data_IF_497278211376
#
_entry.id   IF_497278211376
#
_cell.length_a   1.000
_cell.length_b   1.000
_cell.length_c   1.000
_cell.angle_alpha   90.00
_cell.angle_beta   90.00
_cell.angle_gamma   90.00
#
_symmetry.space_group_name_H-M   'P 1'
#
loop_
_entity.id
_entity.type
_entity.pdbx_description
1 polymer ?
#
# COMPACT_ATOMS: atom_id res chain seq x y z
N UNK A 1 -43.29 24.04 2.40
CA UNK A 1 -42.71 24.05 1.41
C UNK A 1 -41.27 23.12 1.17
N UNK A 2 -41.47 22.41 -0.19
CA UNK A 2 -39.65 21.58 0.44
C UNK A 2 -38.98 22.30 -0.98
N UNK A 3 -38.04 22.86 -0.58
CA UNK A 3 -36.94 23.77 -1.05
C UNK A 3 -36.01 23.32 -2.12
N UNK A 4 -36.00 22.09 -2.80
CA UNK A 4 -35.11 21.74 -3.50
C UNK A 4 -35.95 20.90 -4.72
N UNK A 5 -37.10 21.28 -5.24
CA UNK A 5 -37.22 20.73 -6.61
C UNK A 5 -37.43 22.10 -7.56
N UNK A 6 -36.94 22.09 -8.69
CA UNK A 6 -36.90 22.87 -10.16
C UNK A 6 -37.87 21.67 -11.36
N UNK A 7 -38.83 22.56 -11.58
CA UNK A 7 -38.90 22.25 -12.62
C UNK A 7 -38.49 22.81 -14.57
N UNK A 8 -38.41 21.67 -14.88
CA UNK A 8 -38.05 22.23 -16.55
C UNK A 8 -38.76 21.43 -17.26
N UNK A 9 -38.96 22.13 -17.99
CA UNK A 9 -39.88 22.08 -19.39
C UNK A 9 -41.41 21.58 -18.41
N UNK A 10 -41.52 20.09 -18.61
CA UNK A 10 -42.44 19.10 -18.16
C UNK A 10 -42.00 18.30 -17.18
N UNK A 11 -40.82 18.41 -16.18
CA UNK A 11 -40.73 16.92 -15.39
C UNK A 11 -40.24 18.07 -14.27
N UNK A 12 -40.34 17.61 -12.58
CA UNK A 12 -39.55 17.91 -11.40
C UNK A 12 -38.33 17.79 -11.64
N UNK A 13 -37.09 17.90 -11.02
CA UNK A 13 -36.12 17.57 -11.09
C UNK A 13 -35.88 18.02 -9.16
N UNK A 14 -34.62 16.99 -8.28
CA UNK A 14 -34.67 17.47 -7.02
C UNK A 14 -33.40 18.09 -7.60
N UNK A 15 -32.71 19.10 -6.71
CA UNK A 15 -31.17 19.60 -6.56
C UNK A 15 -30.81 19.59 -5.52
N UNK A 16 -29.83 19.21 -5.00
CA UNK A 16 -29.26 19.13 -3.71
C UNK A 16 -27.49 19.51 -4.24
N UNK A 17 -27.09 20.26 -3.29
CA UNK A 17 -25.73 20.44 -2.84
C UNK A 17 -24.71 19.52 -1.82
N UNK A 18 -23.88 18.79 -2.38
CA UNK A 18 -23.04 18.03 -2.14
C UNK A 18 -22.68 18.51 -0.82
N UNK A 19 -22.17 18.32 0.43
CA UNK A 19 -21.14 18.27 1.32
C UNK A 19 -19.63 18.27 1.04
N UNK A 20 -18.61 19.45 1.61
CA UNK A 20 -17.53 19.47 1.40
C UNK A 20 -16.69 18.35 1.09
N UNK A 21 -16.82 17.72 1.97
CA UNK A 21 -16.57 16.00 2.74
C UNK A 21 -16.87 15.07 1.89
N UNK A 22 -17.59 15.24 0.86
CA UNK A 22 -18.58 13.94 -0.19
C UNK A 22 -17.97 14.60 -1.55
N UNK A 23 -17.22 15.76 -1.81
CA UNK A 23 -17.11 15.92 -3.23
C UNK A 23 -16.03 14.97 -4.03
N UNK A 24 -15.18 14.34 -3.33
CA UNK A 24 -14.52 13.68 -4.01
C UNK A 24 -14.77 12.18 -4.61
N UNK A 25 -15.86 11.92 -3.92
CA UNK A 25 -16.08 10.36 -3.70
C UNK A 25 -17.72 10.64 -4.88
N UNK A 26 -18.17 11.63 -4.99
CA UNK A 26 -18.67 11.84 -5.87
C UNK A 26 -18.07 12.52 -7.50
N UNK A 27 -17.08 12.32 -7.58
CA UNK A 27 -16.12 12.41 -8.84
C UNK A 27 -16.21 14.18 -9.64
N UNK A 28 -15.95 14.51 -8.04
CA UNK A 28 -15.84 16.39 -8.21
C UNK A 28 -16.84 17.02 -8.51
N UNK A 29 -17.93 16.38 -8.06
CA UNK A 29 -19.26 17.78 -8.63
C UNK A 29 -19.85 18.15 -7.03
N UNK A 30 -19.95 19.06 -7.06
CA UNK A 30 -20.80 20.01 -6.32
C UNK A 30 -22.26 19.86 -6.07
N UNK A 31 -22.99 19.11 -6.84
CA UNK A 31 -23.88 19.18 -6.63
C UNK A 31 -24.84 18.10 -7.32
N UNK A 32 -26.42 17.29 -7.09
CA UNK A 32 -26.85 16.30 -7.11
C UNK A 32 -27.66 17.04 -7.75
N UNK A 33 -28.35 16.49 -9.03
CA UNK A 33 -29.56 16.53 -9.84
C UNK A 33 -30.17 15.19 -10.09
N UNK A 34 -31.61 14.80 -9.86
CA UNK A 34 -32.07 13.72 -10.12
C UNK A 34 -33.18 14.21 -10.65
N UNK A 35 -33.42 13.50 -11.61
CA UNK A 35 -35.14 13.87 -12.23
C UNK A 35 -36.10 12.73 -11.32
N UNK A 36 -37.62 13.74 -10.89
CA UNK A 36 -38.17 13.03 -10.13
C UNK A 36 -39.40 12.68 -11.13
N UNK A 37 -39.24 12.84 -12.47
CA UNK A 37 -40.14 12.18 -12.87
C UNK A 37 -41.72 11.92 -13.19
N UNK A 38 -42.18 13.14 -12.69
CA UNK A 38 -43.71 13.70 -12.77
C UNK A 38 -43.87 14.76 -12.70
N UNK A 39 -45.21 15.19 -13.44
CA UNK A 39 -45.44 16.78 -13.81
C UNK A 39 -46.38 17.36 -12.93
N UNK A 40 -46.98 16.65 -11.68
CA UNK A 40 -47.58 16.75 -10.45
C UNK A 40 -46.46 17.25 -9.37
N UNK A 41 -46.74 18.52 -8.99
CA UNK A 41 -46.08 19.32 -7.46
C UNK A 41 -45.83 18.46 -6.66
N UNK A 42 -47.29 18.22 -6.41
CA UNK A 42 -47.71 17.39 -5.07
C UNK A 42 -46.86 16.05 -5.09
N UNK A 43 -46.73 15.64 -6.21
CA UNK A 43 -45.86 14.10 -6.32
C UNK A 43 -44.51 14.41 -6.12
N UNK A 44 -43.93 15.57 -7.01
CA UNK A 44 -43.25 16.02 -6.82
C UNK A 44 -42.55 16.28 -5.52
N UNK A 45 -43.40 17.16 -4.44
CA UNK A 45 -42.83 17.25 -3.11
C UNK A 45 -42.32 15.73 -2.25
N UNK A 46 -43.21 14.74 -2.72
CA UNK A 46 -43.44 13.77 -1.93
C UNK A 46 -42.25 12.77 -2.47
N UNK A 47 -42.27 12.70 -3.52
CA UNK A 47 -40.71 12.29 -4.06
C UNK A 47 -39.45 12.50 -3.30
N UNK A 48 -39.41 14.01 -3.77
CA UNK A 48 -37.94 14.47 -3.24
C UNK A 48 -37.74 14.41 -1.73
N UNK A 49 -38.79 14.78 -1.01
CA UNK A 49 -38.50 14.13 0.72
C UNK A 49 -38.16 12.53 0.81
N UNK A 50 -38.37 11.92 -0.20
CA UNK A 50 -37.88 10.05 -0.47
C UNK A 50 -36.38 10.63 -0.50
N UNK A 51 -36.13 10.92 -2.27
CA UNK A 51 -34.46 10.93 -2.49
C UNK A 51 -33.62 11.64 -1.29
N UNK A 52 -34.23 13.03 -0.74
CA UNK A 52 -33.52 13.27 -0.02
C UNK A 52 -32.90 12.49 1.20
N UNK A 53 -33.66 11.83 2.25
CA UNK A 53 -34.14 10.86 2.61
C UNK A 53 -32.70 9.50 2.78
N UNK A 54 -32.90 9.30 1.51
CA UNK A 54 -32.13 7.92 0.65
C UNK A 54 -30.57 8.92 0.36
N UNK A 55 -30.56 10.07 -0.08
CA UNK A 55 -29.48 10.93 0.15
C UNK A 55 -28.35 11.05 0.98
N UNK A 56 -29.22 11.13 2.16
CA UNK A 56 -28.18 11.32 3.46
C UNK A 56 -28.08 10.13 4.26
N UNK A 57 -28.92 8.81 4.08
CA UNK A 57 -28.91 7.70 4.81
C UNK A 57 -27.64 7.16 3.56
N UNK A 58 -27.27 7.12 2.31
CA UNK A 58 -25.86 7.19 1.31
C UNK A 58 -24.80 7.79 1.92
N UNK A 59 -24.95 9.25 2.33
CA UNK A 59 -23.90 9.88 2.74
C UNK A 59 -23.81 9.51 4.08
N UNK A 60 -24.41 9.02 4.96
CA UNK A 60 -23.99 8.25 6.24
C UNK A 60 -23.03 7.22 6.19
N UNK A 61 -23.60 6.35 5.22
CA UNK A 61 -22.92 5.39 4.86
C UNK A 61 -21.56 5.32 4.24
N UNK A 62 -21.48 6.48 3.56
CA UNK A 62 -19.86 7.04 3.32
C UNK A 62 -19.06 7.26 4.39
N UNK A 63 -19.55 8.16 4.97
CA UNK A 63 -18.82 8.62 5.87
C UNK A 63 -18.35 7.49 7.56
N UNK A 64 -19.50 6.70 7.55
CA UNK A 64 -18.95 5.61 8.37
C UNK A 64 -18.13 4.48 7.58
N UNK A 65 -18.11 4.50 6.29
CA UNK A 65 -16.91 3.37 5.97
C UNK A 65 -15.68 4.49 5.09
N UNK A 66 -15.66 5.82 5.44
CA UNK A 66 -13.92 6.11 5.72
C UNK A 66 -13.35 6.19 6.88
N UNK A 67 -12.22 5.59 7.33
CA UNK A 67 -11.69 5.45 8.15
C UNK A 67 -11.34 6.98 8.77
N UNK A 68 -11.85 6.96 10.33
CA UNK A 68 -11.81 7.98 10.97
C UNK A 68 -10.05 8.85 10.96
N UNK A 69 -9.81 9.77 10.04
CA UNK A 69 -8.49 9.36 9.65
C UNK A 69 -8.69 10.58 11.27
N UNK A 70 -7.34 9.76 12.15
CA UNK A 70 -7.52 10.64 13.49
C UNK A 70 -6.45 11.03 13.26
N UNK A 71 -6.40 12.51 13.83
CA UNK A 71 -5.53 13.92 13.80
C UNK A 71 -4.42 13.30 14.16
N UNK A 72 -3.38 13.56 13.34
CA UNK A 72 -2.07 13.11 13.15
C UNK A 72 -1.69 13.53 14.88
N UNK A 73 -1.67 14.28 15.63
CA UNK A 73 -1.54 15.11 16.70
C UNK A 73 -1.69 13.90 17.87
N UNK A 74 -2.74 12.62 17.65
CA UNK A 74 -2.94 11.91 18.43
C UNK A 74 -1.90 10.78 18.86
N UNK A 75 -1.48 10.55 20.49
CA UNK A 75 -0.48 10.05 20.72
C UNK A 75 -1.54 8.23 20.54
N UNK A 76 -0.61 7.24 20.16
CA UNK A 76 -1.34 5.93 20.70
C UNK A 76 -0.45 5.57 21.44
N UNK A 77 -1.04 4.76 22.63
CA UNK A 77 -0.55 4.18 23.52
C UNK A 77 -1.14 2.58 23.90
N UNK A 78 -0.61 1.49 23.86
CA UNK A 78 -0.92 0.32 24.43
C UNK A 78 -1.35 0.21 25.61
N UNK A 79 -2.69 0.14 26.43
CA UNK A 79 -3.32 -0.08 27.74
C UNK A 79 -3.88 -0.87 27.66
N UNK A 80 -3.07 -1.78 28.05
CA UNK A 80 -3.54 -3.31 28.45
C UNK A 80 -3.97 -4.04 27.59
N UNK A 81 -2.90 -4.43 26.80
CA UNK A 81 -3.25 -5.06 25.35
C UNK A 81 -3.80 -4.51 23.89
N UNK A 82 -4.43 -3.10 24.09
CA UNK A 82 -5.28 -2.48 23.15
C UNK A 82 -4.89 -0.77 22.92
N UNK A 83 -3.99 -1.32 21.75
CA UNK A 83 -3.84 0.41 20.81
C UNK A 83 -5.02 1.60 21.65
N UNK A 84 -4.57 2.33 22.21
CA UNK A 84 -6.01 3.71 22.23
C UNK A 84 -5.42 4.94 21.81
N UNK A 85 -5.82 5.65 20.90
CA UNK A 85 -5.31 6.92 20.99
C UNK A 85 -6.24 7.94 22.07
N UNK A 86 -5.07 8.81 22.02
CA UNK A 86 -5.10 9.76 23.51
C UNK A 86 -5.35 11.53 22.50
N UNK A 87 -6.17 12.10 22.98
CA UNK A 87 -6.10 13.61 22.40
C UNK A 87 -4.89 14.40 23.22
N UNK A 88 -4.07 15.32 22.78
CA UNK A 88 -3.44 16.12 23.16
C UNK A 88 -4.12 16.97 23.98
N UNK A 89 -2.78 16.80 25.63
CA UNK A 89 -3.71 17.91 26.46
C UNK A 89 -3.32 19.10 26.59
N UNK A 90 -4.65 19.81 27.73
CA UNK A 90 -4.24 21.06 27.24
C UNK A 90 -3.13 21.87 27.58
N UNK A 91 -2.05 22.38 26.45
CA UNK A 91 -0.97 22.85 26.28
C UNK A 91 -0.21 21.93 25.38
N UNK A 92 -0.21 21.01 24.78
CA UNK A 92 0.14 20.08 23.39
C UNK A 92 0.83 19.32 24.05
N UNK A 93 1.47 18.30 23.67
CA UNK A 93 2.81 17.08 24.16
C UNK A 93 3.91 18.27 24.72
N UNK A 94 4.17 17.40 25.88
CA UNK A 94 5.42 17.99 26.49
C UNK A 94 6.78 17.81 25.38
N UNK A 95 7.74 19.10 24.86
CA UNK A 95 8.29 18.93 23.88
C UNK A 95 9.58 17.78 24.83
N UNK A 96 9.99 17.03 23.16
CA UNK A 96 10.75 16.18 23.84
C UNK A 96 12.53 16.51 24.66
N UNK A 97 12.79 16.27 25.30
CA UNK A 97 14.41 16.65 25.83
C UNK A 97 15.22 17.10 24.62
N UNK A 98 15.14 18.44 24.69
CA UNK A 98 16.55 18.15 23.24
C UNK A 98 18.08 17.05 24.10
N UNK A 99 18.50 16.98 22.65
CA UNK A 99 19.47 15.98 23.10
C UNK A 99 20.78 16.98 23.00
N UNK A 100 21.34 16.88 23.82
CA UNK A 100 22.61 17.58 24.09
C UNK A 100 24.27 17.01 22.99
N UNK A 101 24.54 18.32 23.01
CA UNK A 101 25.45 18.12 21.81
C UNK A 101 26.23 16.87 21.73
N UNK A 102 26.66 16.19 23.36
CA UNK A 102 27.39 14.94 23.06
C UNK A 102 26.06 13.33 22.79
N UNK A 103 25.30 13.80 23.25
CA UNK A 103 24.18 12.76 22.68
C UNK A 103 23.95 12.62 21.31
N UNK A 104 24.07 13.67 20.58
CA UNK A 104 23.97 13.97 19.42
C UNK A 104 25.08 13.48 18.46
N UNK A 105 26.39 13.62 18.91
CA UNK A 105 27.15 13.27 17.99
C UNK A 105 27.81 11.83 18.87
N UNK A 106 27.03 11.23 20.02
CA UNK A 106 27.34 9.61 19.70
C UNK A 106 26.50 9.11 18.98
N UNK A 107 24.64 9.57 18.84
CA UNK A 107 24.01 9.25 18.28
C UNK A 107 24.34 9.22 16.88
N UNK A 108 24.88 10.21 16.56
CA UNK A 108 25.33 10.30 14.54
C UNK A 108 26.74 8.98 14.44
N UNK A 109 27.18 8.87 15.57
CA UNK A 109 28.21 7.41 15.84
C UNK A 109 27.53 6.30 15.31
N UNK A 110 26.82 6.33 16.07
CA UNK A 110 26.08 5.19 16.29
C UNK A 110 25.50 4.70 14.52
N UNK A 111 24.96 5.71 14.41
CA UNK A 111 24.33 5.80 12.74
C UNK A 111 24.93 5.39 12.34
N UNK A 112 26.12 6.06 11.62
CA UNK A 112 27.68 5.83 11.04
C UNK A 112 27.95 4.82 11.04
N UNK A 113 28.03 3.93 12.25
CA UNK A 113 28.15 2.44 12.50
C UNK A 113 27.69 1.23 12.02
N UNK A 114 26.57 2.00 12.20
CA UNK A 114 25.28 0.79 11.08
C UNK A 114 25.18 0.96 10.05
N UNK A 115 25.32 2.15 9.34
CA UNK A 115 25.54 2.49 7.61
C UNK A 115 26.78 1.88 7.14
N UNK A 116 28.31 2.02 7.99
CA UNK A 116 29.19 1.04 7.59
C UNK A 116 28.58 -0.92 7.65
N UNK A 117 28.50 -1.46 8.41
CA UNK A 117 27.80 -2.72 8.93
C UNK A 117 26.91 -2.82 7.71
N UNK A 118 26.05 -2.20 7.51
CA UNK A 118 25.28 -2.16 6.60
C UNK A 118 25.94 -2.26 4.92
N UNK A 119 26.52 -1.53 4.70
CA UNK A 119 27.33 -1.05 3.12
C UNK A 119 28.53 -2.54 3.86
N UNK A 120 29.36 -3.10 4.39
CA UNK A 120 29.55 -4.01 4.16
C UNK A 120 28.84 -5.55 4.34
N UNK A 121 27.73 -5.58 4.77
CA UNK A 121 27.22 -7.13 3.98
C UNK A 121 26.68 -6.92 2.55
N UNK A 122 26.23 -5.68 2.14
CA UNK A 122 25.61 -5.33 0.70
C UNK A 122 27.21 -6.19 -0.10
N UNK A 123 28.12 -5.44 0.54
CA UNK A 123 29.21 -5.55 -0.53
C UNK A 123 30.05 -7.00 -0.29
N UNK A 124 29.21 -7.64 0.93
CA UNK A 124 29.98 -9.43 0.48
C UNK A 124 28.75 -10.11 0.12
N UNK A 125 27.45 -9.54 0.18
CA UNK A 125 26.25 -10.10 -0.67
C UNK A 125 26.46 -10.38 -2.66
N UNK A 126 26.77 -8.60 -2.85
CA UNK A 126 27.53 -8.68 -4.05
C UNK A 126 28.72 -9.48 -4.70
N UNK A 127 29.18 -9.74 -3.69
CA UNK A 127 30.68 -10.68 -3.86
C UNK A 127 30.54 -12.34 -4.11
N UNK A 128 28.94 -12.13 -3.24
CA UNK A 128 28.47 -13.46 -2.98
C UNK A 128 27.75 -13.66 -4.48
N UNK A 129 27.27 -13.23 -4.79
CA UNK A 129 26.35 -13.44 -5.64
C UNK A 129 27.73 -13.43 -7.11
N UNK A 130 28.48 -12.76 -7.52
CA UNK A 130 29.29 -12.70 -8.61
C UNK A 130 29.93 -14.02 -8.26
N UNK A 131 30.08 -14.59 -7.69
CA UNK A 131 30.77 -15.77 -7.24
C UNK A 131 29.97 -16.71 -7.82
N UNK A 132 28.67 -16.81 -7.22
CA UNK A 132 27.37 -17.89 -7.50
C UNK A 132 27.26 -17.90 -9.14
N UNK A 133 27.18 -16.89 -9.93
CA UNK A 133 27.32 -16.31 -10.89
C UNK A 133 28.35 -17.18 -12.27
N UNK A 134 29.55 -16.77 -11.12
CA UNK A 134 31.14 -17.28 -12.06
C UNK A 134 31.29 -19.33 -11.50
N UNK A 135 30.08 -19.67 -10.38
CA UNK A 135 30.20 -21.31 -10.51
C UNK A 135 29.45 -21.41 -11.84
N UNK A 136 28.11 -20.67 -11.44
CA UNK A 136 27.14 -21.20 -12.74
C UNK A 136 27.41 -21.97 -13.77
N UNK A 137 28.47 -20.72 -14.24
CA UNK A 137 28.85 -20.61 -15.91
C UNK A 137 29.96 -21.67 -15.86
N UNK A 138 30.45 -22.24 -14.98
CA UNK A 138 31.31 -23.26 -15.16
C UNK A 138 30.61 -24.56 -14.93
N UNK A 139 29.61 -24.93 -14.16
CA UNK A 139 28.76 -25.56 -13.77
C UNK A 139 28.03 -25.81 -15.76
N UNK A 140 27.81 -25.34 -16.26
CA UNK A 140 27.36 -25.07 -17.92
C UNK A 140 28.46 -25.53 -19.08
N UNK A 141 29.34 -24.82 -19.12
CA UNK A 141 30.73 -26.12 -19.11
C UNK A 141 30.86 -27.30 -19.32
N UNK A 142 30.51 -27.40 -17.69
CA UNK A 142 31.17 -29.23 -17.20
C UNK A 142 29.84 -30.16 -17.84
N UNK A 143 28.27 -29.46 -17.64
CA UNK A 143 27.02 -29.71 -18.40
C UNK A 143 27.49 -29.88 -20.18
N UNK A 144 27.75 -29.04 -21.19
CA UNK A 144 28.15 -29.27 -22.28
C UNK A 144 29.14 -30.72 -22.42
N UNK A 145 30.08 -30.28 -21.58
CA UNK A 145 31.37 -31.41 -22.04
C UNK A 145 30.61 -33.08 -21.64
N UNK A 146 29.64 -32.75 -20.67
CA UNK A 146 28.80 -34.59 -20.05
C UNK A 146 28.03 -34.69 -21.24
N UNK A 147 27.12 -33.69 -22.03
CA UNK A 147 26.55 -33.69 -22.98
C UNK A 147 26.98 -34.25 -24.45
N UNK A 148 28.02 -33.75 -24.91
CA UNK A 148 29.33 -33.86 -25.53
C UNK A 148 29.66 -35.72 -25.65
N UNK A 149 29.87 -35.99 -24.58
CA UNK A 149 30.52 -37.27 -24.10
C UNK A 149 29.56 -38.16 -24.06
N UNK A 150 28.41 -38.10 -23.93
CA UNK A 150 27.31 -38.95 -23.88
C UNK A 150 26.63 -39.55 -25.49
N UNK A 151 26.85 -38.18 -26.07
CA UNK A 151 26.29 -38.07 -27.33
C UNK A 151 27.32 -39.06 -28.12
N UNK A 152 28.66 -39.19 -27.96
CA UNK A 152 29.56 -39.91 -28.28
C UNK A 152 29.72 -41.07 -28.19
N UNK A 153 28.85 -41.65 -26.68
CA UNK A 153 28.70 -42.73 -26.66
C UNK A 153 27.71 -43.41 -26.76
N UNK A 154 26.90 -42.78 -27.27
CA UNK A 154 25.57 -43.21 -27.89
C UNK A 154 24.20 -43.43 -26.91
N UNK A 155 24.28 -42.28 -26.02
CA UNK A 155 23.74 -42.58 -25.23
C UNK A 155 22.58 -41.46 -25.47
N UNK A 156 21.11 -41.81 -25.05
CA UNK A 156 20.24 -40.29 -25.30
C UNK A 156 20.66 -39.12 -24.57
N UNK A 157 20.38 -37.97 -25.18
CA UNK A 157 20.77 -36.67 -24.09
C UNK A 157 19.84 -36.57 -23.06
N UNK A 158 20.06 -35.61 -22.22
CA UNK A 158 19.94 -35.33 -20.61
C UNK A 158 18.37 -34.86 -21.21
N UNK A 159 17.36 -35.01 -20.13
CA UNK A 159 15.97 -35.09 -20.39
C UNK A 159 15.47 -33.94 -20.06
N UNK A 160 14.60 -32.81 -20.56
CA UNK A 160 14.01 -31.86 -20.70
C UNK A 160 13.40 -31.32 -19.24
N UNK A 161 13.57 -32.24 -18.59
CA UNK A 161 13.04 -31.99 -16.39
C UNK A 161 14.56 -31.63 -16.36
N UNK A 162 15.60 -32.59 -16.80
CA UNK A 162 16.78 -32.05 -15.56
C UNK A 162 17.36 -31.01 -16.03
N UNK A 163 16.99 -29.90 -17.36
CA UNK A 163 17.42 -29.06 -18.08
C UNK A 163 16.87 -27.78 -17.24
N UNK A 164 15.44 -28.00 -17.04
CA UNK A 164 14.54 -27.20 -16.68
C UNK A 164 14.95 -27.33 -15.21
N UNK A 165 15.30 -28.14 -14.37
CA UNK A 165 15.31 -27.73 -12.69
C UNK A 165 16.79 -27.05 -12.86
N UNK A 166 17.66 -27.33 -13.55
CA UNK A 166 18.79 -26.64 -13.52
C UNK A 166 18.93 -25.26 -14.01
N UNK A 167 17.79 -24.43 -14.63
CA UNK A 167 17.90 -23.70 -15.25
C UNK A 167 16.74 -22.55 -14.22
N UNK A 168 15.57 -23.24 -13.32
CA UNK A 168 14.89 -22.53 -12.26
C UNK A 168 15.85 -22.70 -11.34
N UNK A 169 16.97 -23.29 -11.09
CA UNK A 169 17.92 -22.92 -9.78
C UNK A 169 18.67 -21.46 -9.73
N UNK A 170 18.66 -21.16 -11.20
CA UNK A 170 19.62 -19.89 -11.68
C UNK A 170 18.44 -18.50 -11.80
N UNK A 171 17.44 -18.73 -11.73
CA UNK A 171 16.23 -17.42 -11.70
C UNK A 171 15.94 -17.62 -9.77
N UNK A 172 16.19 -18.85 -9.53
CA UNK A 172 15.55 -18.66 -7.75
C UNK A 172 17.06 -18.01 -7.28
N UNK A 173 18.16 -18.20 -7.44
CA UNK A 173 19.43 -17.52 -7.03
C UNK A 173 19.24 -16.01 -7.52
N UNK A 174 19.59 -15.83 -8.54
CA UNK A 174 19.13 -14.04 -9.23
C UNK A 174 17.71 -13.54 -8.41
N UNK A 175 16.75 -14.29 -8.31
CA UNK A 175 15.16 -13.71 -7.65
C UNK A 175 16.01 -13.30 -5.69
N UNK A 176 16.76 -13.94 -5.30
CA UNK A 176 17.23 -14.20 -4.00
C UNK A 176 18.08 -13.12 -3.67
N UNK A 177 19.17 -13.16 -4.61
CA UNK A 177 19.76 -11.46 -4.01
C UNK A 177 18.68 -10.16 -4.57
N UNK A 178 17.94 -10.41 -5.36
CA UNK A 178 16.88 -9.01 -5.97
C UNK A 178 16.13 -9.13 -4.86
N UNK A 179 15.68 -9.97 -3.78
CA UNK A 179 14.74 -9.80 -2.64
C UNK A 179 15.04 -9.55 -1.25
N UNK A 180 16.42 -9.77 -1.23
CA UNK A 180 17.39 -9.05 -0.14
C UNK A 180 17.51 -7.81 0.03
N UNK A 181 17.76 -7.47 -1.22
CA UNK A 181 17.61 -6.02 -1.38
C UNK A 181 16.37 -4.91 -1.03
N UNK A 182 15.25 -5.37 -0.77
CA UNK A 182 14.05 -5.28 -0.58
C UNK A 182 12.99 -5.38 0.55
N UNK A 183 13.46 -6.53 1.65
CA UNK A 183 13.10 -6.49 2.79
C UNK A 183 13.35 -5.46 3.82
N UNK A 184 12.40 -4.21 3.49
CA UNK A 184 12.13 -3.18 4.74
C UNK A 184 11.52 -4.02 6.20
N UNK A 185 12.46 -3.71 7.10
CA UNK A 185 12.42 -4.05 8.38
C UNK A 185 10.51 -3.93 9.28
N UNK A 186 9.56 -3.66 8.27
CA UNK A 186 8.64 -3.44 8.82
C UNK A 186 7.70 -4.44 8.61
N UNK A 187 8.02 -5.33 7.90
CA UNK A 187 7.82 -6.55 7.66
C UNK A 187 7.92 -7.79 8.29
N UNK A 188 8.47 -7.67 9.32
CA UNK A 188 9.36 -8.18 10.49
C UNK A 188 8.80 -8.38 12.02
N UNK A 189 7.72 -7.15 12.01
CA UNK A 189 6.91 -7.18 13.58
C UNK A 189 5.30 -7.79 12.80
N UNK A 190 5.53 -8.83 12.69
CA UNK A 190 4.26 -9.36 13.71
C UNK A 190 4.17 -9.63 14.92
N UNK A 191 3.32 -8.49 15.65
CA UNK A 191 2.79 -8.73 16.70
C UNK A 191 2.19 -7.40 16.75
#
# INVERSE_FOLDING_TARGET
MAYNIQKRGNVYYFRRRIPLDLIEQHSGKREIIRSLGTKNRAEAERLARRVSVDLDDEWQAIRTAQPQIMPADWEVKEVGGTLMAFPPPPGGWPKPREMTPAEQEDWERYQLEAAEEVAKLNAQEDAQAEADEAEADRLMRVLDIVERRRVEAGHAPLSREVRAAIASERTASQAAGTAASGVNLESLIVI
#
